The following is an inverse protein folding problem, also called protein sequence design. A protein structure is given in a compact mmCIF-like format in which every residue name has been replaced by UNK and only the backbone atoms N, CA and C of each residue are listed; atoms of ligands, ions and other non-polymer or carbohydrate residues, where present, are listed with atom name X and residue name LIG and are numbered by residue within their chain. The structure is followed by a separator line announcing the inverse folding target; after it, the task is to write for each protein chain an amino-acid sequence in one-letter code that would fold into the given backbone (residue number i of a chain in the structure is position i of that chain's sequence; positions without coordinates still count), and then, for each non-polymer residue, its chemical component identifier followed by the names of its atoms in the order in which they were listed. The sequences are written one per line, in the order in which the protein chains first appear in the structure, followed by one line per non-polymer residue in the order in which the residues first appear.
data_IF_410043805003
#
_entry.id   IF_410043805003
#
_cell.length_a   1.000
_cell.length_b   1.000
_cell.length_c   1.000
_cell.angle_alpha   90.00
_cell.angle_beta   90.00
_cell.angle_gamma   90.00
#
_symmetry.space_group_name_H-M   'P 1'
#
loop_
_entity.id
_entity.type
_entity.pdbx_description
1 polymer ?
#
# COMPACT_ATOMS: atom_id res chain seq x y z
N UNK A 1 18.94 -15.27 2.95
CA UNK A 1 18.31 -14.78 4.28
C UNK A 1 19.67 -13.48 4.33
N UNK A 2 20.91 -14.04 4.18
CA UNK A 2 22.08 -12.76 4.34
C UNK A 2 22.39 -12.29 3.32
N UNK A 3 22.22 -12.46 2.08
CA UNK A 3 22.06 -11.27 1.03
C UNK A 3 20.73 -10.36 1.43
N UNK A 4 20.02 -9.86 1.68
CA UNK A 4 19.53 -9.51 2.40
C UNK A 4 19.65 -8.56 2.82
N UNK A 5 20.07 -8.69 3.96
CA UNK A 5 21.21 -7.79 5.37
C UNK A 5 22.38 -7.44 4.55
N UNK A 6 23.12 -8.17 3.38
CA UNK A 6 24.16 -7.36 3.05
C UNK A 6 23.63 -6.42 2.01
N UNK A 7 22.53 -6.51 1.01
CA UNK A 7 22.18 -5.51 0.47
C UNK A 7 21.69 -4.20 1.30
N UNK A 8 20.69 -4.37 2.05
CA UNK A 8 20.49 -3.34 3.16
C UNK A 8 21.92 -2.51 3.65
N UNK A 9 22.63 -3.41 4.03
CA UNK A 9 24.01 -2.44 4.68
C UNK A 9 25.11 -2.16 3.61
N UNK A 10 24.97 -2.83 2.39
CA UNK A 10 25.40 -1.86 1.19
C UNK A 10 25.32 -1.00 0.39
N UNK A 11 23.66 -0.14 0.88
CA UNK A 11 22.57 0.37 0.50
C UNK A 11 22.80 1.82 1.63
N UNK A 12 23.40 2.80 1.21
CA UNK A 12 22.98 3.99 2.33
C UNK A 12 21.80 5.00 1.34
N UNK A 13 20.80 5.74 2.70
CA UNK A 13 20.23 6.47 2.10
C UNK A 13 18.31 5.49 1.95
N UNK A 14 18.41 4.25 2.14
CA UNK A 14 17.14 4.19 1.94
C UNK A 14 16.05 4.42 2.81
N UNK A 15 15.35 5.12 2.09
CA UNK A 15 13.77 5.35 2.56
C UNK A 15 12.31 4.72 2.34
N UNK A 16 12.07 3.85 1.08
CA UNK A 16 11.29 2.96 0.97
C UNK A 16 11.49 1.90 0.60
N UNK A 17 11.00 0.98 1.37
CA UNK A 17 11.32 -0.47 1.26
C UNK A 17 9.93 -1.35 1.04
N UNK A 18 10.11 -2.09 0.31
CA UNK A 18 8.92 -3.12 -0.66
C UNK A 18 9.16 -4.58 -0.08
N UNK A 19 8.52 -5.25 0.61
CA UNK A 19 8.53 -6.84 0.99
C UNK A 19 7.51 -7.19 0.51
N UNK A 20 7.84 -8.17 -0.55
CA UNK A 20 6.26 -8.37 -1.29
C UNK A 20 6.61 -10.14 -0.87
N UNK A 21 7.71 -11.10 0.22
CA UNK A 21 7.97 -12.01 0.12
C UNK A 21 9.04 -12.79 1.07
N UNK A 22 9.17 -13.84 1.86
CA UNK A 22 9.99 -13.97 2.77
C UNK A 22 9.74 -14.40 4.38
N UNK A 23 10.97 -15.00 5.09
CA UNK A 23 10.05 -15.34 6.88
C UNK A 23 10.94 -14.54 7.02
N UNK A 24 10.71 -13.41 7.64
CA UNK A 24 11.04 -11.94 8.07
C UNK A 24 11.66 -11.85 9.78
N UNK A 25 11.59 -12.36 10.31
CA UNK A 25 11.90 -11.95 11.63
C UNK A 25 12.82 -11.90 12.06
N UNK A 26 14.32 -12.48 11.25
CA UNK A 26 15.94 -12.03 11.30
C UNK A 26 15.92 -10.57 10.66
N UNK A 27 14.79 -9.80 9.95
CA UNK A 27 15.26 -8.52 9.38
C UNK A 27 14.75 -7.45 9.93
N UNK A 28 13.68 -7.40 11.07
CA UNK A 28 13.80 -6.61 11.94
C UNK A 28 14.98 -5.99 12.80
N UNK A 29 15.69 -6.34 13.34
CA UNK A 29 16.80 -5.86 13.15
C UNK A 29 18.02 -5.49 12.06
N UNK A 30 18.08 -5.59 11.09
CA UNK A 30 18.65 -5.01 10.19
C UNK A 30 17.87 -3.47 9.62
N UNK A 31 16.26 -3.85 9.66
CA UNK A 31 15.55 -2.49 9.56
C UNK A 31 15.70 -1.42 10.24
N UNK A 32 16.12 -1.76 11.72
CA UNK A 32 16.14 -0.54 12.96
C UNK A 32 17.42 0.20 12.33
N UNK A 33 18.47 0.14 12.03
CA UNK A 33 19.55 0.34 11.49
C UNK A 33 19.25 1.42 10.43
N UNK A 34 18.10 1.18 9.82
CA UNK A 34 17.37 2.01 8.34
C UNK A 34 16.82 2.67 8.71
N UNK A 35 16.50 4.44 8.13
CA UNK A 35 15.20 5.17 8.45
C UNK A 35 14.37 5.63 8.08
N UNK A 36 13.71 4.30 7.61
CA UNK A 36 12.42 4.18 7.09
C UNK A 36 11.27 5.02 6.89
N UNK A 37 10.70 5.93 6.06
CA UNK A 37 9.73 6.63 5.71
C UNK A 37 8.31 5.94 4.98
N UNK A 38 9.12 5.22 4.27
CA UNK A 38 7.61 4.07 3.24
C UNK A 38 7.89 3.10 3.83
N UNK A 39 6.90 1.61 4.27
CA UNK A 39 7.17 0.91 4.36
C UNK A 39 6.11 -0.09 3.73
N UNK A 40 6.31 -1.39 2.60
CA UNK A 40 5.18 -1.79 2.24
C UNK A 40 5.77 -3.39 2.63
N UNK A 41 4.80 -4.03 2.98
CA UNK A 41 5.22 -5.61 3.38
C UNK A 41 3.72 -6.24 3.56
N UNK A 42 3.85 -7.87 3.92
CA UNK A 42 2.55 -8.71 4.47
C UNK A 42 3.66 -8.44 6.33
N UNK A 43 2.62 -8.50 6.93
CA UNK A 43 2.55 -8.51 8.36
C UNK A 43 2.79 -10.15 8.47
N UNK A 44 2.29 -11.30 7.92
CA UNK A 44 2.24 -12.33 7.80
C UNK A 44 4.03 -12.54 7.51
N UNK A 45 3.68 -11.94 6.76
CA UNK A 45 5.36 -12.65 6.26
C UNK A 45 6.80 -11.71 7.04
N UNK A 46 6.09 -10.47 8.01
CA UNK A 46 6.93 -10.04 9.02
C UNK A 46 7.18 -10.77 10.20
N UNK A 47 6.24 -11.52 10.58
CA UNK A 47 5.84 -11.54 11.86
C UNK A 47 5.66 -13.06 11.96
N UNK A 48 5.66 -14.16 10.64
CA UNK A 48 5.36 -15.98 10.45
C UNK A 48 6.11 -16.46 11.61
N UNK A 49 6.72 -16.22 12.97
CA UNK A 49 7.44 -16.44 13.64
C UNK A 49 7.54 -16.25 14.66
N UNK A 50 6.43 -14.87 15.25
CA UNK A 50 6.13 -14.64 16.30
C UNK A 50 4.35 -14.47 16.74
N UNK A 51 4.43 -14.96 18.41
CA UNK A 51 2.88 -14.74 18.57
C UNK A 51 2.06 -13.62 18.50
N UNK A 52 2.95 -12.72 18.24
CA UNK A 52 2.51 -11.28 18.56
C UNK A 52 3.29 -10.44 17.35
N UNK A 53 2.46 -9.69 16.64
CA UNK A 53 2.85 -7.95 15.70
C UNK A 53 3.30 -7.17 17.11
N UNK A 54 4.82 -7.13 16.89
CA UNK A 54 5.34 -5.68 17.41
C UNK A 54 5.61 -4.53 16.64
N UNK A 55 4.29 -3.34 16.73
CA UNK A 55 4.32 -2.56 16.07
C UNK A 55 4.84 -1.29 17.09
N UNK A 56 5.49 -1.46 18.32
CA UNK A 56 6.47 -0.58 18.98
C UNK A 56 7.87 -0.44 18.42
N UNK A 57 8.07 -1.43 17.72
CA UNK A 57 9.52 -1.85 17.08
C UNK A 57 9.91 -0.39 16.32
N UNK A 58 11.63 -0.25 16.84
CA UNK A 58 12.17 0.91 16.05
C UNK A 58 12.30 1.02 14.77
N UNK A 59 12.39 -0.11 14.64
CA UNK A 59 11.81 -0.10 12.84
C UNK A 59 11.15 0.88 12.12
N UNK A 60 10.17 1.22 12.84
CA UNK A 60 8.42 2.06 12.40
C UNK A 60 8.97 3.26 13.21
N UNK A 61 9.49 3.89 13.70
CA UNK A 61 10.13 5.17 14.74
C UNK A 61 9.52 6.09 13.59
N UNK A 62 10.23 5.73 12.11
CA UNK A 62 10.25 6.49 11.00
C UNK A 62 9.54 6.39 10.31
N UNK A 63 8.58 5.59 10.39
CA UNK A 63 7.90 4.91 8.86
C UNK A 63 6.38 5.97 9.23
N UNK A 64 6.14 7.00 8.34
CA UNK A 64 4.84 8.09 8.04
C UNK A 64 4.18 7.08 7.17
N UNK A 65 4.61 6.06 6.29
CA UNK A 65 3.21 5.35 5.21
C UNK A 65 4.16 3.67 5.47
N UNK A 66 2.75 2.99 6.06
CA UNK A 66 2.43 2.16 6.25
C UNK A 66 1.83 1.70 4.59
N UNK A 67 2.52 0.41 4.41
CA UNK A 67 1.61 -0.36 3.45
C UNK A 67 1.27 -1.56 3.79
N UNK A 68 0.11 -2.51 4.05
CA UNK A 68 -0.09 -3.84 4.34
C UNK A 68 -0.89 -4.46 3.46
N UNK A 69 -0.17 -5.43 2.78
CA UNK A 69 -0.49 -6.16 2.20
C UNK A 69 -1.67 -7.58 2.18
N UNK A 70 -1.41 -7.44 3.49
CA UNK A 70 -2.28 -9.09 3.83
C UNK A 70 -3.55 -8.53 3.95
N UNK A 71 -4.85 -9.45 3.16
CA UNK A 71 -5.56 -9.32 3.70
C UNK A 71 -6.32 -9.31 4.98
N UNK A 72 -7.03 -8.21 5.27
CA UNK A 72 -7.16 -8.32 6.64
C UNK A 72 -7.97 -9.48 7.65
N UNK A 73 -8.92 -10.27 6.72
CA UNK A 73 -8.92 -11.65 7.29
C UNK A 73 -8.26 -12.59 7.75
N UNK A 74 -7.20 -12.55 6.96
CA UNK A 74 -5.84 -13.34 7.18
C UNK A 74 -4.79 -12.95 8.27
N UNK A 75 -4.86 -11.68 8.36
CA UNK A 75 -4.27 -11.30 9.55
C UNK A 75 -4.90 -11.47 11.04
N UNK A 76 -6.38 -11.60 11.06
CA UNK A 76 -7.11 -11.23 12.35
C UNK A 76 -7.16 -12.81 12.55
N UNK A 77 -7.11 -13.74 11.55
CA UNK A 77 -7.38 -15.32 11.97
C UNK A 77 -5.78 -15.87 12.31
N UNK A 78 -4.73 -15.55 11.68
CA UNK A 78 -3.53 -16.05 11.87
C UNK A 78 -3.09 -15.28 13.13
N UNK A 79 -3.16 -13.74 13.55
CA UNK A 79 -2.48 -13.01 14.75
C UNK A 79 -3.75 -12.71 16.20
N UNK A 80 -4.34 -14.19 16.49
CA UNK A 80 -4.90 -14.00 17.28
C UNK A 80 -4.19 -12.95 18.40
N UNK A 81 -5.15 -11.99 19.10
CA UNK A 81 -4.67 -10.72 20.09
C UNK A 81 -4.00 -9.87 19.23
N UNK A 82 -3.80 -9.56 17.76
CA UNK A 82 -3.24 -8.31 17.21
C UNK A 82 -4.57 -7.51 17.41
N UNK A 83 -4.54 -6.17 17.44
CA UNK A 83 -5.74 -5.39 17.31
C UNK A 83 -4.98 -3.90 16.69
N UNK A 84 -6.28 -3.60 16.20
CA UNK A 84 -5.99 -2.10 15.28
C UNK A 84 -5.66 -0.81 16.15
N UNK A 85 -6.06 -1.03 17.61
CA UNK A 85 -5.63 0.32 18.47
C UNK A 85 -4.15 -0.08 19.04
N UNK A 86 -2.71 -0.69 17.81
CA UNK A 86 -1.25 -0.50 18.04
C UNK A 86 -1.34 0.26 17.50
N UNK A 87 -1.69 0.55 16.17
CA UNK A 87 -1.07 1.75 15.32
C UNK A 87 -0.63 2.70 15.94
N UNK A 88 -0.94 3.52 16.48
CA UNK A 88 -0.38 4.90 17.93
C UNK A 88 0.59 4.93 17.89
N UNK A 89 1.74 3.51 18.57
CA UNK A 89 2.50 2.94 18.63
C UNK A 89 3.69 3.17 17.56
N UNK A 90 3.32 3.67 16.61
CA UNK A 90 3.91 4.12 15.05
C UNK A 90 3.70 5.74 15.45
N UNK A 91 5.05 6.42 15.75
CA UNK A 91 4.14 7.55 16.23
C UNK A 91 4.41 8.38 14.88
N UNK A 92 5.10 8.39 13.97
CA UNK A 92 5.08 9.11 12.56
C UNK A 92 3.93 8.57 11.63
N UNK A 93 3.55 7.66 11.92
CA UNK A 93 2.55 7.27 11.06
C UNK A 93 1.39 7.92 10.51
N UNK A 94 1.36 8.92 9.44
CA UNK A 94 0.35 9.28 9.01
C UNK A 94 -0.09 9.17 7.40
N UNK A 95 0.01 7.74 6.79
CA UNK A 95 -0.77 7.44 5.63
C UNK A 95 -0.82 5.83 6.24
N UNK A 96 -2.03 5.31 6.22
CA UNK A 96 -1.88 4.02 6.03
C UNK A 96 -2.31 3.12 4.89
N UNK A 97 -2.06 2.54 4.08
CA UNK A 97 -2.76 1.79 3.28
C UNK A 97 -2.71 -0.05 3.12
N UNK A 98 -4.40 -0.37 3.53
CA UNK A 98 -4.88 -1.45 3.80
C UNK A 98 -5.13 -2.37 2.74
N UNK A 99 -4.49 -3.67 2.41
CA UNK A 99 -5.96 -4.70 1.54
C UNK A 99 -7.05 -5.49 2.14
N UNK A 100 -8.38 -4.73 1.32
CA UNK A 100 -9.33 -5.73 2.20
C UNK A 100 -9.70 -5.26 3.03
N UNK A 101 -10.14 -4.06 3.82
CA UNK A 101 -10.61 -3.11 5.02
C UNK A 101 -12.56 -3.56 4.71
N UNK A 102 -13.10 -4.67 4.97
CA UNK A 102 -14.48 -4.35 4.83
C UNK A 102 -15.03 -4.62 6.09
N UNK A 103 -14.55 -4.35 7.16
CA UNK A 103 -14.96 -4.22 8.17
C UNK A 103 -15.00 -2.57 9.01
N UNK A 104 -16.21 -2.16 8.90
CA UNK A 104 -16.28 -0.66 9.56
C UNK A 104 -15.70 -0.65 11.07
N UNK A 105 -15.93 -1.67 11.74
CA UNK A 105 -15.58 -1.50 12.96
C UNK A 105 -14.06 -1.30 13.11
N UNK A 106 -13.13 -2.24 12.02
CA UNK A 106 -11.68 -2.15 12.14
C UNK A 106 -11.25 -0.30 11.76
N UNK A 107 -12.09 -0.15 10.24
CA UNK A 107 -11.79 1.57 10.43
C UNK A 107 -11.97 2.18 11.55
N UNK A 108 -13.15 2.40 12.29
CA UNK A 108 -13.31 3.26 13.27
C UNK A 108 -12.56 2.74 14.15
N UNK A 109 -11.72 1.64 14.64
CA UNK A 109 -10.69 1.47 15.32
C UNK A 109 -9.75 2.02 15.52
N UNK A 110 -8.91 1.71 13.81
CA UNK A 110 -8.07 2.80 13.14
C UNK A 110 -8.35 4.07 13.94
N UNK A 111 -8.87 5.14 13.37
CA UNK A 111 -9.53 6.14 13.03
C UNK A 111 -9.75 6.91 14.96
N UNK A 112 -9.94 6.09 15.70
CA UNK A 112 -10.16 6.48 17.24
C UNK A 112 -8.66 6.34 17.60
N UNK A 113 -7.99 5.83 17.80
CA UNK A 113 -6.42 5.65 17.96
C UNK A 113 -5.43 5.93 17.14
N UNK A 114 -5.53 6.06 16.14
CA UNK A 114 -4.70 7.25 15.18
C UNK A 114 -4.89 8.45 14.66
N UNK A 115 -4.41 9.63 15.69
CA UNK A 115 -4.91 10.67 15.91
C UNK A 115 -4.26 11.70 14.41
N UNK A 116 -2.72 10.94 14.31
CA UNK A 116 -1.80 11.96 13.45
C UNK A 116 -2.16 11.08 12.10
N UNK A 117 -3.20 10.12 11.66
CA UNK A 117 -3.57 9.80 10.39
C UNK A 117 -3.94 10.94 9.53
N UNK A 118 -3.46 11.21 8.78
CA UNK A 118 -3.80 12.01 7.58
C UNK A 118 -4.84 11.29 6.30
N UNK A 119 -4.47 10.19 6.03
CA UNK A 119 -4.85 9.04 4.52
C UNK A 119 -4.84 8.00 4.97
N UNK A 120 -5.96 7.44 5.24
CA UNK A 120 -6.35 5.98 5.24
C UNK A 120 -6.54 5.32 3.77
N UNK A 121 -6.19 4.83 3.14
CA UNK A 121 -6.22 3.98 1.90
C UNK A 121 -6.44 2.32 2.10
N UNK A 122 -7.73 2.09 1.78
CA UNK A 122 -8.13 0.45 1.72
C UNK A 122 -8.01 0.39 -0.15
N UNK A 123 -7.60 -0.76 -0.28
CA UNK A 123 -8.10 -1.32 -1.59
C UNK A 123 -8.75 -2.46 -1.73
N UNK A 124 -10.14 -2.17 -2.25
CA UNK A 124 -11.40 -3.70 -2.07
C UNK A 124 -11.45 -4.10 -3.69
N UNK A 125 -11.78 -5.25 -3.10
CA UNK A 125 -11.74 -6.41 -4.03
C UNK A 125 -13.28 -7.02 -4.16
N UNK A 126 -14.24 -6.32 -4.36
CA UNK A 126 -15.72 -6.56 -4.05
C UNK A 126 -15.84 -7.76 -5.31
N UNK A 127 -16.41 -8.57 -4.17
CA UNK A 127 -17.35 -9.75 -4.87
C UNK A 127 -18.69 -9.19 -4.84
N UNK A 128 -19.14 -8.57 -4.30
CA UNK A 128 -20.60 -7.98 -4.47
C UNK A 128 -20.70 -6.55 -3.91
N UNK A 129 -21.60 -5.86 -5.16
CA UNK A 129 -22.46 -4.44 -4.30
C UNK A 129 -22.51 -3.87 -2.64
N UNK A 130 -23.05 -5.19 -2.15
CA UNK A 130 -23.45 -4.49 -1.00
C UNK A 130 -22.64 -4.60 0.18
N UNK A 131 -21.44 -4.64 -0.22
CA UNK A 131 -20.27 -4.48 0.74
C UNK A 131 -19.51 -3.04 0.96
N UNK A 132 -19.78 -2.59 -0.13
CA UNK A 132 -19.82 -1.13 -0.71
C UNK A 132 -20.60 -0.06 0.70
N UNK A 133 -21.77 -0.50 0.94
CA UNK A 133 -22.80 0.17 1.76
C UNK A 133 -22.51 0.27 3.08
N UNK A 134 -22.05 -0.93 3.61
CA UNK A 134 -21.21 -0.99 4.77
C UNK A 134 -19.93 -0.12 5.11
N UNK A 135 -19.47 0.36 3.99
CA UNK A 135 -18.07 1.13 4.19
C UNK A 135 -18.56 2.48 4.03
N UNK A 136 -19.79 3.04 3.31
CA UNK A 136 -20.36 3.94 3.01
C UNK A 136 -20.85 5.01 4.60
N UNK A 137 -20.98 3.75 5.54
CA UNK A 137 -21.63 4.09 6.68
C UNK A 137 -20.70 4.62 7.80
N UNK A 138 -19.40 4.73 7.17
CA UNK A 138 -18.43 5.38 7.98
C UNK A 138 -18.48 6.92 7.93
N UNK A 139 -18.90 7.16 9.40
CA UNK A 139 -18.49 8.80 9.62
C UNK A 139 -17.56 9.14 10.25
N UNK A 140 -16.28 9.31 9.24
CA UNK A 140 -14.74 9.79 9.77
C UNK A 140 -14.65 11.20 8.23
N UNK A 141 -14.37 12.16 8.30
CA UNK A 141 -13.69 12.98 6.88
C UNK A 141 -13.08 12.78 6.59
N UNK A 142 -12.35 12.29 6.99
CA UNK A 142 -10.81 11.38 6.72
C UNK A 142 -11.50 9.77 5.80
N UNK A 143 -12.25 9.11 6.01
CA UNK A 143 -12.45 8.19 5.19
C UNK A 143 -13.37 8.72 3.63
N UNK A 144 -12.88 8.48 2.48
CA UNK A 144 -13.16 8.54 1.29
C UNK A 144 -13.23 7.60 0.65
N UNK A 145 -14.20 6.89 -0.26
CA UNK A 145 -14.36 5.82 -0.78
C UNK A 145 -13.95 6.18 -2.06
N UNK A 146 -12.89 6.45 -2.77
CA UNK A 146 -12.38 6.56 -4.13
C UNK A 146 -13.02 4.89 -5.04
N UNK A 147 -14.05 5.08 -5.37
CA UNK A 147 -14.24 4.01 -6.85
C UNK A 147 -13.51 4.49 -7.86
N UNK A 148 -11.93 3.81 -8.65
CA UNK A 148 -11.95 4.67 -9.55
C UNK A 148 -13.13 4.78 -10.39
N UNK A 149 -12.92 6.36 -10.75
CA UNK A 149 -14.60 6.15 -11.55
C UNK A 149 -14.70 5.68 -13.12
N UNK A 150 -15.09 4.55 -13.15
CA UNK A 150 -15.71 3.76 -14.58
C UNK A 150 -15.56 5.28 -15.62
N UNK A 151 -15.55 5.22 -16.70
CA UNK A 151 -15.80 6.05 -17.96
C UNK A 151 -17.24 6.58 -17.39
N UNK A 152 -18.38 5.89 -17.37
CA UNK A 152 -19.49 6.06 -17.34
C UNK A 152 -19.64 7.09 -16.01
N UNK A 153 -19.14 6.60 -14.89
CA UNK A 153 -18.92 7.69 -14.37
C UNK A 153 -18.25 9.43 -13.88
N UNK A 154 -17.46 8.87 -15.12
CA UNK A 154 -17.33 10.92 -15.47
C UNK A 154 -17.75 11.17 -16.30
N UNK A 155 -18.87 11.28 -16.88
CA UNK A 155 -20.08 11.65 -17.93
C UNK A 155 -19.44 11.65 -19.06
N UNK A 156 -18.41 11.35 -19.02
CA UNK A 156 -17.13 10.93 -20.16
C UNK A 156 -17.90 10.44 -21.34
N UNK A 157 -18.39 10.43 -22.67
CA UNK A 157 -18.51 9.63 -24.05
C UNK A 157 -16.88 9.43 -24.13
N UNK A 158 -16.89 8.03 -24.45
CA UNK A 158 -16.32 7.40 -25.22
C UNK A 158 -16.09 7.63 -26.29
N UNK A 159 -15.07 8.43 -27.13
CA UNK A 159 -14.97 8.42 -28.41
C UNK A 159 -15.39 7.55 -29.81
N UNK A 160 -16.35 7.59 -30.32
CA UNK A 160 -17.07 6.24 -31.18
C UNK A 160 -16.14 5.54 -31.96
N UNK A 161 -14.87 6.15 -32.17
CA UNK A 161 -13.48 5.56 -32.98
C UNK A 161 -12.28 5.54 -32.16
N UNK A 162 -12.52 5.01 -31.09
CA UNK A 162 -11.25 4.63 -30.35
C UNK A 162 -11.47 3.04 -30.37
N UNK A 163 -10.56 2.87 -31.04
CA UNK A 163 -10.09 1.44 -31.32
C UNK A 163 -8.90 0.83 -30.15
N UNK A 164 -9.47 0.18 -29.10
CA UNK A 164 -9.17 -0.16 -27.73
C UNK A 164 -7.67 -0.87 -27.91
N UNK A 165 -8.06 -1.79 -28.86
CA UNK A 165 -7.01 -2.77 -29.44
C UNK A 165 -5.62 -2.03 -30.19
N UNK A 166 -5.85 -0.96 -30.86
CA UNK A 166 -4.79 -0.44 -31.28
C UNK A 166 -4.07 0.55 -30.33
N UNK A 167 -4.46 1.09 -29.35
CA UNK A 167 -4.00 1.70 -28.33
C UNK A 167 -3.69 0.95 -27.40
N UNK A 168 -3.64 -0.30 -26.90
CA UNK A 168 -2.81 -0.82 -26.08
C UNK A 168 -1.87 -1.96 -26.86
N UNK A 169 -1.83 -2.06 -28.43
CA UNK A 169 -0.57 -2.65 -28.61
C UNK A 169 0.23 -1.72 -28.88
N UNK A 170 -0.21 0.11 -29.47
CA UNK A 170 1.04 1.08 -29.53
C UNK A 170 1.31 1.07 -28.17
N UNK A 171 0.92 1.26 -26.96
CA UNK A 171 1.00 1.25 -25.50
C UNK A 171 1.95 0.42 -25.39
N UNK A 172 1.92 -1.04 -25.27
CA UNK A 172 2.80 -2.30 -25.79
C UNK A 172 4.00 -2.57 -25.82
N UNK A 173 3.68 -1.65 -27.17
CA UNK A 173 4.82 -1.68 -28.30
C UNK A 173 6.02 -0.42 -27.75
N UNK A 174 5.61 0.39 -26.96
CA UNK A 174 6.60 1.73 -26.94
C UNK A 174 7.00 1.53 -25.34
N UNK A 175 6.06 0.59 -24.84
CA UNK A 175 6.91 0.08 -23.07
C UNK A 175 8.03 -1.03 -23.76
N UNK A 176 7.48 -1.46 -24.22
CA UNK A 176 8.29 -3.19 -24.55
C UNK A 176 10.15 -2.58 -25.04
N UNK A 177 9.77 -1.19 -26.26
CA UNK A 177 11.13 -0.46 -26.85
C UNK A 177 11.78 0.03 -26.04
N UNK A 178 11.16 0.62 -24.85
CA UNK A 178 12.19 1.32 -23.60
C UNK A 178 12.29 0.88 -22.45
N UNK A 179 11.85 -0.40 -22.07
CA UNK A 179 12.73 -1.87 -21.53
C UNK A 179 13.49 -2.22 -22.27
N UNK A 180 13.71 -2.45 -23.56
CA UNK A 180 15.18 -2.97 -24.29
C UNK A 180 16.04 -2.33 -24.52
N UNK A 181 15.48 -0.90 -24.56
CA UNK A 181 16.81 0.05 -24.50
C UNK A 181 17.31 0.72 -23.37
N UNK A 182 16.96 0.30 -22.09
CA UNK A 182 16.81 0.75 -20.26
C UNK A 182 16.44 2.23 -20.49
N UNK A 183 15.05 2.79 -21.47
CA UNK A 183 15.43 4.27 -21.39
C UNK A 183 14.55 4.40 -20.42
N UNK A 184 14.15 4.73 -19.21
CA UNK A 184 13.89 4.96 -18.13
C UNK A 184 12.70 6.70 -18.43
N UNK A 185 12.97 7.24 -19.16
CA UNK A 185 12.68 8.72 -19.27
C UNK A 185 11.49 8.04 -20.41
N UNK A 186 11.42 7.55 -21.53
CA UNK A 186 10.90 6.77 -22.47
C UNK A 186 9.75 6.16 -21.56
N UNK A 187 10.21 5.19 -21.00
CA UNK A 187 9.11 4.21 -19.90
C UNK A 187 8.27 5.16 -18.80
N UNK A 188 8.39 6.22 -18.51
CA UNK A 188 7.94 7.08 -17.78
C UNK A 188 6.61 7.46 -18.61
N UNK A 189 7.22 7.97 -19.72
CA UNK A 189 6.16 8.92 -20.43
C UNK A 189 4.87 7.84 -21.39
N UNK A 190 5.45 7.05 -21.08
CA UNK A 190 3.90 6.02 -21.97
C UNK A 190 2.78 5.78 -20.21
N UNK A 191 3.27 6.52 -19.03
CA UNK A 191 2.49 6.25 -17.93
C UNK A 191 1.93 7.23 -18.09
N UNK A 192 0.18 7.66 -17.40
CA UNK A 192 0.00 8.69 -17.36
C UNK A 192 0.46 9.34 -16.24
N UNK A 193 0.69 10.99 -16.20
CA UNK A 193 1.32 11.44 -15.31
C UNK A 193 0.85 11.42 -13.75
N UNK A 194 -0.28 11.84 -13.71
CA UNK A 194 -1.11 11.81 -12.50
C UNK A 194 -2.17 11.06 -12.28
N UNK A 195 -1.58 9.50 -12.90
CA UNK A 195 -2.09 8.04 -12.50
C UNK A 195 -2.52 7.69 -10.90
N UNK A 196 -3.54 7.89 -10.79
CA UNK A 196 -4.43 7.41 -8.91
C UNK A 196 -3.15 6.53 -8.44
N UNK A 197 -2.45 5.81 -9.17
CA UNK A 197 -1.25 4.53 -8.60
C UNK A 197 -0.07 5.69 -8.09
N UNK A 198 0.41 6.69 -8.64
CA UNK A 198 1.56 7.12 -8.45
C UNK A 198 1.32 8.02 -7.39
N UNK A 199 -0.03 8.07 -6.95
CA UNK A 199 -0.50 9.19 -5.84
C UNK A 199 -0.43 7.93 -4.42
N UNK A 200 -0.91 7.09 -4.94
CA UNK A 200 -0.92 6.34 -3.95
C UNK A 200 0.54 5.33 -3.55
N UNK A 201 1.50 5.45 -4.70
CA UNK A 201 2.75 5.04 -4.21
C UNK A 201 3.76 5.43 -4.12
N UNK A 202 3.93 7.11 -4.50
CA UNK A 202 4.50 8.06 -4.22
C UNK A 202 4.24 9.74 -3.83
N UNK A 203 3.19 9.83 -2.95
CA UNK A 203 2.80 11.15 -3.29
C UNK A 203 3.75 12.13 -2.09
N UNK A 204 5.18 11.94 -2.44
CA UNK A 204 5.75 12.79 -2.05
C UNK A 204 7.34 13.64 -3.63
N UNK A 205 6.81 12.98 -4.67
CA UNK A 205 7.28 13.25 -5.83
C UNK A 205 7.00 14.52 -6.41
#
# INVERSE_FOLDING_TARGET
MSELNDILSACRGIRTLVLSRGSVSSILASLGAVRLRRLGLFLTTLFSGTESIDLAHPTFTFVTHLNIFDPLRIVSSRFPGFSWSSFPLIPALTHLALDDLNNPSVANEIFANCRQLEVLVSVYRFESDHEIDDLLSIDDARFWISRLPTIDKLGVAVPQNVDANSIAASWLQAFSAAIAVKDIAGLLSVFQPDALWRDILTPDL
#
